data_IF_542607822389
#
_entry.id   IF_542607822389
#
_cell.length_a   1.000
_cell.length_b   1.000
_cell.length_c   1.000
_cell.angle_alpha   90.00
_cell.angle_beta   90.00
_cell.angle_gamma   90.00
#
_symmetry.space_group_name_H-M   'P 1'
#
loop_
_entity.id
_entity.type
_entity.pdbx_description
1 polymer ?
#
# COMPACT_ATOMS: atom_id res chain seq x y z
N UNK A 1 12.13 2.48 -2.31
CA UNK A 1 11.07 1.52 -2.27
C UNK A 1 10.43 1.49 -1.34
N UNK A 2 8.74 1.57 -1.65
CA UNK A 2 7.98 1.72 -0.53
C UNK A 2 7.32 0.31 -0.68
N UNK A 3 7.01 -0.11 0.40
CA UNK A 3 6.21 -1.59 0.72
C UNK A 3 5.09 -1.44 1.64
N UNK A 4 4.20 -1.97 1.26
CA UNK A 4 2.47 -2.19 1.42
C UNK A 4 2.12 -3.58 1.79
N UNK A 5 2.10 -4.30 3.59
CA UNK A 5 1.31 -5.45 3.20
C UNK A 5 0.03 -5.39 3.92
N UNK A 6 -1.01 -6.16 2.66
CA UNK A 6 -2.19 -5.68 3.02
C UNK A 6 -3.50 -6.67 3.06
N UNK A 7 -4.26 -6.59 3.67
CA UNK A 7 -5.25 -8.37 4.61
C UNK A 7 -4.45 -8.50 5.81
N UNK A 8 -3.45 -7.42 6.91
CA UNK A 8 -3.71 -8.17 7.48
C UNK A 8 -5.27 -8.47 8.99
N UNK A 9 -5.20 -9.63 9.65
CA UNK A 9 -6.03 -10.03 10.44
C UNK A 9 -5.60 -10.27 11.96
N UNK A 10 -4.64 -9.99 12.65
CA UNK A 10 -4.39 -10.31 13.38
C UNK A 10 -2.79 -9.52 13.99
N UNK A 11 -2.62 -9.47 15.24
CA UNK A 11 -1.49 -8.87 15.81
C UNK A 11 -0.24 -9.34 15.33
N UNK A 12 -0.04 -11.13 15.56
CA UNK A 12 1.49 -11.31 14.93
C UNK A 12 1.89 -10.82 13.50
N UNK A 13 0.90 -11.24 12.90
CA UNK A 13 1.10 -11.35 11.27
C UNK A 13 1.17 -9.45 11.04
N UNK A 14 1.23 -8.52 11.68
CA UNK A 14 0.96 -6.95 12.15
C UNK A 14 2.91 -6.89 12.38
N UNK A 15 2.83 -7.49 13.83
CA UNK A 15 4.44 -7.22 14.27
C UNK A 15 5.41 -7.72 12.81
N UNK A 16 5.11 -8.92 12.68
CA UNK A 16 5.98 -9.73 11.65
C UNK A 16 6.57 -9.24 10.53
N UNK A 17 5.03 -8.58 9.94
CA UNK A 17 5.17 -7.60 8.35
C UNK A 17 6.43 -6.27 8.57
N UNK A 18 6.31 -5.45 10.14
CA UNK A 18 6.52 -4.74 10.45
C UNK A 18 8.22 -4.59 10.63
N UNK A 19 8.43 -6.11 11.29
CA UNK A 19 9.89 -6.62 11.49
C UNK A 19 10.53 -7.00 11.10
N UNK A 20 10.07 -7.13 9.52
CA UNK A 20 10.70 -7.46 7.77
C UNK A 20 10.88 -6.27 7.23
N UNK A 21 10.33 -4.78 7.37
CA UNK A 21 10.72 -3.51 7.36
C UNK A 21 9.44 -3.41 6.06
N UNK A 22 8.43 -4.08 6.27
CA UNK A 22 7.23 -2.92 5.47
C UNK A 22 6.90 -1.99 6.37
N UNK A 23 6.96 -0.56 4.97
CA UNK A 23 6.48 0.42 4.93
C UNK A 23 5.15 0.89 5.59
N UNK A 24 4.08 0.18 5.18
CA UNK A 24 2.61 -0.06 5.34
C UNK A 24 2.09 -1.05 5.79
N UNK A 25 0.76 -0.99 6.30
CA UNK A 25 -0.22 -2.48 6.88
C UNK A 25 -1.06 -1.93 6.25
N UNK A 26 -2.32 -3.48 5.80
CA UNK A 26 -3.33 -2.65 5.10
C UNK A 26 -4.60 -3.34 6.45
N UNK A 27 -5.75 -3.03 6.64
CA UNK A 27 -6.82 -3.78 7.14
C UNK A 27 -7.74 -3.64 6.74
N UNK A 28 -8.81 -4.27 6.44
CA UNK A 28 -9.85 -4.80 5.37
C UNK A 28 -11.08 -4.67 5.80
N UNK A 29 -11.52 -3.33 5.63
CA UNK A 29 -13.32 -2.96 6.58
C UNK A 29 -14.41 -3.86 5.69
N UNK A 30 -13.84 -4.00 4.27
CA UNK A 30 -15.10 -4.52 3.08
C UNK A 30 -15.08 -5.91 3.35
N UNK A 31 -16.43 -6.58 2.61
CA UNK A 31 -16.88 -7.73 3.07
C UNK A 31 -15.33 -8.82 2.20
N UNK A 32 -14.57 -9.13 3.26
CA UNK A 32 -14.03 -10.44 2.39
C UNK A 32 -13.61 -11.54 3.52
N UNK A 33 -12.58 -11.99 2.81
CA UNK A 33 -12.50 -13.53 3.92
C UNK A 33 -10.74 -12.77 5.01
N UNK A 34 -10.79 -11.42 4.66
CA UNK A 34 -9.35 -10.91 5.18
C UNK A 34 -10.17 -9.61 6.19
N UNK A 35 -11.51 -9.53 6.28
CA UNK A 35 -12.35 -8.88 6.45
C UNK A 35 -12.18 -8.54 8.64
N UNK A 36 -11.95 -7.27 8.70
CA UNK A 36 -11.60 -7.35 10.26
C UNK A 36 -12.01 -6.10 11.04
N UNK A 37 -12.37 -6.19 12.24
CA UNK A 37 -13.50 -5.77 12.81
C UNK A 37 -12.79 -4.05 13.66
N UNK A 38 -13.46 -2.94 13.81
CA UNK A 38 -12.37 -0.95 14.09
C UNK A 38 -11.72 -1.69 15.28
N UNK A 39 -12.13 -2.31 16.23
CA UNK A 39 -11.78 -2.68 17.59
C UNK A 39 -10.21 -3.65 17.75
N UNK A 40 -10.42 -4.67 16.53
CA UNK A 40 -9.30 -5.36 16.54
C UNK A 40 -7.89 -4.63 15.72
N UNK A 41 -8.77 -3.74 14.82
CA UNK A 41 -7.29 -3.03 14.26
C UNK A 41 -6.71 -2.03 15.29
N UNK A 42 -7.77 -1.66 15.81
CA UNK A 42 -7.03 -0.44 17.45
C UNK A 42 -6.09 -0.91 18.22
N UNK A 43 -6.32 -2.34 18.45
CA UNK A 43 -5.58 -3.47 19.19
C UNK A 43 -4.63 -3.18 18.89
N UNK A 44 -4.31 -3.31 17.39
CA UNK A 44 -3.16 -3.99 16.80
C UNK A 44 -2.41 -2.34 16.42
N UNK A 45 -3.06 -1.42 16.16
CA UNK A 45 -2.35 0.14 15.85
C UNK A 45 -2.04 0.92 16.52
N UNK A 46 -1.98 0.56 18.48
CA UNK A 46 -1.61 1.25 19.50
C UNK A 46 -0.18 0.73 19.67
N UNK A 47 -0.18 -0.46 18.70
CA UNK A 47 1.35 -1.41 19.35
C UNK A 47 2.54 -1.39 18.42
N UNK A 48 2.06 -0.72 16.89
CA UNK A 48 3.11 -0.27 16.20
C UNK A 48 3.28 0.76 16.19
N UNK A 49 4.87 0.58 15.33
CA UNK A 49 5.68 1.80 15.50
C UNK A 49 5.24 3.38 14.72
N UNK A 50 5.59 4.27 15.29
CA UNK A 50 4.36 5.85 14.76
C UNK A 50 5.16 5.93 13.47
N UNK A 51 5.82 5.29 12.70
CA UNK A 51 6.20 5.88 11.60
C UNK A 51 5.82 4.48 10.28
N UNK A 52 4.97 3.60 10.81
CA UNK A 52 4.57 2.43 9.93
C UNK A 52 3.03 3.14 9.69
N UNK A 53 3.08 3.59 8.67
CA UNK A 53 1.51 3.77 7.83
C UNK A 53 0.94 2.67 8.26
N UNK A 54 -0.75 2.79 9.06
CA UNK A 54 -1.65 1.35 9.04
C UNK A 54 -2.47 2.54 8.11
N UNK A 55 -3.67 1.38 7.16
CA UNK A 55 -4.20 2.07 5.99
C UNK A 55 -5.34 0.93 6.81
N UNK A 56 -6.36 1.96 6.64
CA UNK A 56 -8.12 1.37 6.46
C UNK A 56 -8.35 1.03 4.76
N UNK A 57 -8.69 -0.25 4.43
CA UNK A 57 -9.27 -0.45 3.36
C UNK A 57 -10.49 -0.43 3.06
N UNK A 58 -11.71 0.27 2.70
CA UNK A 58 -12.96 0.43 2.39
C UNK A 58 -13.46 -0.10 0.76
N UNK A 59 -14.41 -0.55 0.67
CA UNK A 59 -15.53 -0.59 -0.44
C UNK A 59 -16.66 -0.09 -0.75
N UNK A 60 -16.80 0.58 -1.16
CA UNK A 60 -18.48 1.39 -1.62
C UNK A 60 -19.38 1.82 -0.16
N UNK A 61 -17.84 1.76 0.69
CA UNK A 61 -18.67 2.79 2.65
C UNK A 61 -19.03 4.27 2.27
N UNK A 62 -20.05 4.94 2.96
CA UNK A 62 -20.41 6.30 2.78
C UNK A 62 -19.32 7.03 3.37
N UNK A 63 -19.02 8.32 3.33
CA UNK A 63 -18.28 9.10 3.80
C UNK A 63 -18.15 8.78 5.49
N UNK A 64 -19.33 9.17 6.25
CA UNK A 64 -19.63 9.45 7.63
C UNK A 64 -19.27 7.71 8.51
N UNK A 65 -19.92 6.89 7.63
CA UNK A 65 -19.26 5.14 7.86
C UNK A 65 -17.59 5.21 7.91
N UNK A 66 -17.11 5.36 6.64
CA UNK A 66 -15.47 5.56 6.79
C UNK A 66 -14.84 6.52 7.78
N UNK A 67 -15.42 7.61 8.50
CA UNK A 67 -14.83 8.17 9.01
C UNK A 67 -15.30 7.90 11.03
N UNK A 68 -16.41 7.17 10.89
CA UNK A 68 -16.33 6.23 12.41
C UNK A 68 -15.72 5.19 11.94
N UNK A 69 -15.19 4.23 11.36
CA UNK A 69 -14.11 3.64 11.21
C UNK A 69 -13.06 3.94 11.63
N UNK A 70 -12.42 5.19 10.54
CA UNK A 70 -11.01 5.56 10.91
C UNK A 70 -10.87 6.20 12.39
N UNK A 71 -11.78 6.84 13.03
CA UNK A 71 -11.85 7.21 14.27
C UNK A 71 -11.75 6.10 15.52
N UNK A 72 -12.40 4.82 15.55
CA UNK A 72 -12.51 4.14 16.27
C UNK A 72 -11.21 2.99 16.33
N UNK A 73 -10.70 3.21 14.86
CA UNK A 73 -9.42 1.75 14.63
C UNK A 73 -8.27 2.58 14.58
N UNK A 74 -8.30 3.99 14.64
CA UNK A 74 -6.80 4.61 14.87
C UNK A 74 -5.69 4.53 13.38
N UNK A 75 -6.49 4.32 12.40
CA UNK A 75 -5.82 4.15 11.18
C UNK A 75 -5.44 5.18 10.58
N UNK A 76 -3.97 6.06 9.98
CA UNK A 76 -3.69 6.89 9.86
C UNK A 76 -4.14 7.36 8.28
N UNK A 77 -4.38 6.13 7.73
CA UNK A 77 -4.59 6.32 6.25
C UNK A 77 -6.01 5.79 5.35
N UNK A 78 -6.31 5.81 4.38
CA UNK A 78 -7.49 5.81 3.98
C UNK A 78 -7.26 4.79 2.15
N UNK A 79 -7.94 3.64 2.55
CA UNK A 79 -8.27 3.45 0.84
C UNK A 79 -9.18 2.74 0.38
N UNK A 80 -9.32 3.78 -0.52
CA UNK A 80 -10.35 3.67 -1.25
C UNK A 80 -10.67 2.65 -2.53
N UNK A 81 -11.25 1.50 -2.34
CA UNK A 81 -10.46 0.08 -3.33
C UNK A 81 -12.39 -0.26 -3.55
N UNK A 82 -13.33 0.78 -4.09
CA UNK A 82 -14.37 0.91 -4.91
C UNK A 82 -14.79 1.60 -5.98
N UNK A 83 -15.80 1.83 -6.43
CA UNK A 83 -16.18 2.75 -7.34
C UNK A 83 -16.38 4.19 -6.73
N UNK A 84 -16.06 4.82 -5.66
CA UNK A 84 -16.18 5.52 -4.99
C UNK A 84 -16.19 6.79 -5.64
N UNK A 85 -16.82 7.97 -6.07
CA UNK A 85 -16.99 9.36 -6.79
C UNK A 85 -15.81 10.14 -6.03
N UNK A 86 -15.29 11.03 -6.69
CA UNK A 86 -14.61 11.99 -6.66
C UNK A 86 -15.14 13.08 -5.60
N UNK A 87 -16.11 12.70 -5.30
CA UNK A 87 -16.43 13.68 -3.82
C UNK A 87 -16.81 12.80 -2.39
N UNK A 88 -16.36 11.46 -2.63
CA UNK A 88 -16.25 10.95 -1.49
C UNK A 88 -14.36 11.16 -1.04
N UNK A 89 -13.87 11.19 -2.30
CA UNK A 89 -12.35 11.66 -1.78
C UNK A 89 -12.25 12.82 -1.38
N UNK A 90 -13.00 14.32 -2.21
CA UNK A 90 -13.34 15.70 -1.14
C UNK A 90 -13.50 15.74 0.10
N UNK A 91 -14.23 14.69 0.44
CA UNK A 91 -15.16 14.82 1.67
C UNK A 91 -14.31 14.34 2.39
N UNK A 92 -13.60 13.17 2.88
CA UNK A 92 -12.52 12.81 3.14
C UNK A 92 -10.98 13.55 3.60
N UNK A 93 -10.55 14.19 2.53
CA UNK A 93 -9.33 14.75 2.16
C UNK A 93 -9.27 15.92 3.48
N UNK A 94 -9.97 16.50 4.44
CA UNK A 94 -9.90 17.62 4.95
C UNK A 94 -10.07 16.64 6.78
N UNK A 95 -10.18 15.44 6.97
CA UNK A 95 -10.13 14.79 8.24
C UNK A 95 -8.86 13.46 8.21
N UNK A 96 -8.68 13.11 7.33
CA UNK A 96 -7.51 11.91 6.43
C UNK A 96 -6.26 12.46 6.15
N UNK A 97 -5.09 12.07 6.70
CA UNK A 97 -3.99 13.13 5.98
C UNK A 97 -3.75 12.28 4.38
N UNK A 98 -3.81 10.68 4.60
CA UNK A 98 -3.56 9.77 3.12
C UNK A 98 -4.31 9.42 2.94
N UNK A 99 -4.88 9.79 1.28
CA UNK A 99 -5.74 8.90 0.52
C UNK A 99 -5.51 8.22 -0.80
N UNK A 100 -5.77 7.22 -0.79
CA UNK A 100 -4.99 5.97 -1.70
C UNK A 100 -6.34 5.49 -2.44
N UNK A 101 -6.49 6.08 -3.91
CA UNK A 101 -7.61 5.82 -4.89
C UNK A 101 -6.63 4.50 -5.35
N UNK A 102 -7.78 3.22 -5.29
CA UNK A 102 -7.64 2.18 -6.33
C UNK A 102 -7.66 2.21 -7.39
N UNK A 103 -7.11 1.92 -8.22
CA UNK A 103 -8.11 1.36 -9.81
C UNK A 103 -7.66 0.69 -10.32
N UNK A 104 -8.28 0.22 -11.39
CA UNK A 104 -7.93 -1.41 -12.21
C UNK A 104 -7.47 -0.95 -13.01
N UNK A 105 -6.12 -1.79 -13.68
CA UNK A 105 -5.22 -1.32 -14.50
C UNK A 105 -5.89 -1.65 -15.73
N UNK A 106 -6.04 -0.85 -16.51
CA UNK A 106 -6.55 -0.30 -18.42
C UNK A 106 -7.60 -0.25 -18.17
N UNK A 107 -8.42 0.35 -17.16
CA UNK A 107 -9.73 0.78 -16.47
C UNK A 107 -10.19 2.50 -17.29
N UNK A 108 -10.80 3.05 -17.32
CA UNK A 108 -11.05 4.36 -17.59
C UNK A 108 -10.32 5.53 -16.54
N UNK A 109 -10.55 5.26 -15.30
CA UNK A 109 -10.36 5.54 -13.98
C UNK A 109 -8.97 5.23 -13.95
N UNK A 110 -7.81 4.52 -14.19
CA UNK A 110 -6.28 4.25 -14.51
C UNK A 110 -5.59 5.41 -15.21
N UNK A 111 -6.43 5.92 -16.67
CA UNK A 111 -6.03 6.75 -17.46
C UNK A 111 -6.61 8.00 -17.38
N UNK A 112 -7.07 8.61 -16.41
CA UNK A 112 -7.54 9.44 -15.35
C UNK A 112 -7.03 10.13 -14.00
N UNK A 113 -6.09 8.66 -13.59
CA UNK A 113 -6.13 8.78 -12.03
C UNK A 113 -5.06 10.09 -11.27
N UNK A 114 -4.21 10.85 -12.52
CA UNK A 114 -4.32 12.14 -11.84
C UNK A 114 -5.45 13.37 -11.17
N UNK A 115 -6.69 13.02 -11.94
CA UNK A 115 -7.78 13.64 -11.90
C UNK A 115 -8.20 13.69 -10.18
N UNK A 116 -8.23 12.84 -9.44
CA UNK A 116 -8.48 11.64 -8.53
C UNK A 116 -8.28 13.10 -7.22
N UNK A 117 -6.87 13.68 -7.41
CA UNK A 117 -6.10 14.69 -6.89
C UNK A 117 -5.77 14.02 -5.31
N UNK A 118 -5.71 12.30 -5.53
CA UNK A 118 -5.07 12.11 -4.06
C UNK A 118 -3.46 11.56 -3.59
N UNK A 119 -3.09 11.76 -2.57
CA UNK A 119 -1.49 11.65 -2.55
C UNK A 119 -0.57 10.34 -2.94
N UNK A 120 -1.81 8.83 -3.67
CA UNK A 120 -1.36 7.49 -3.57
C UNK A 120 -2.26 7.17 -4.54
N UNK A 121 -1.99 6.48 -5.65
CA UNK A 121 -2.89 6.13 -6.55
C UNK A 121 -2.08 4.18 -6.27
N UNK A 122 -3.18 3.39 -5.87
CA UNK A 122 -3.21 2.07 -6.21
C UNK A 122 -3.70 1.51 -7.34
N UNK A 123 -2.85 0.56 -7.84
CA UNK A 123 -3.50 0.33 -9.38
C UNK A 123 -3.18 -1.55 -8.97
N UNK A 124 -4.58 -1.92 -9.53
CA UNK A 124 -4.76 -3.45 -9.11
C UNK A 124 -4.51 -4.34 -10.23
N UNK A 125 -4.91 -5.65 -10.18
CA UNK A 125 -5.19 -6.37 -11.19
C UNK A 125 -6.53 -6.20 -11.93
N UNK A 126 -7.30 -6.68 -13.36
CA UNK A 126 -8.53 -6.35 -13.37
C UNK A 126 -9.48 -7.63 -12.54
N UNK A 127 -8.86 -8.45 -11.98
CA UNK A 127 -9.31 -8.94 -10.89
C UNK A 127 -8.92 -8.65 -9.56
N UNK A 128 -9.02 -7.94 -8.79
CA UNK A 128 -8.51 -7.42 -7.42
C UNK A 128 -8.90 -8.43 -6.42
N UNK A 129 -7.70 -9.32 -5.76
CA UNK A 129 -7.06 -10.08 -4.83
C UNK A 129 -7.69 -11.84 -5.36
N UNK A 130 -8.00 -12.19 -6.76
CA UNK A 130 -8.08 -13.34 -7.53
C UNK A 130 -6.17 -13.68 -7.15
N UNK A 131 -5.24 -12.60 -6.90
CA UNK A 131 -3.83 -13.26 -6.70
C UNK A 131 -3.01 -13.46 -8.33
N UNK A 132 -4.04 -12.96 -9.58
CA UNK A 132 -3.39 -13.74 -10.82
C UNK A 132 -2.61 -12.29 -10.95
N UNK A 133 -1.46 -12.77 -11.76
CA UNK A 133 -0.36 -11.56 -12.47
C UNK A 133 -1.46 -10.84 -13.61
N UNK A 134 -1.25 -9.63 -13.69
CA UNK A 134 -1.97 -9.07 -14.95
C UNK A 134 -0.85 -8.61 -15.71
N UNK A 135 -1.15 -8.25 -17.07
CA UNK A 135 -0.33 -7.60 -18.14
C UNK A 135 -0.07 -6.39 -17.66
N UNK A 136 1.37 -5.76 -17.17
CA UNK A 136 1.75 -5.06 -16.77
C UNK A 136 1.92 -3.84 -17.50
N UNK A 137 1.77 -3.84 -18.59
CA UNK A 137 1.68 -3.39 -20.07
C UNK A 137 0.47 -2.41 -20.11
N UNK A 138 -0.13 -2.65 -19.24
CA UNK A 138 -1.79 -1.52 -18.70
C UNK A 138 -1.57 -0.73 -18.01
N UNK A 139 -0.19 -0.86 -17.03
CA UNK A 139 0.08 0.68 -16.02
C UNK A 139 0.66 1.67 -17.12
N UNK A 140 1.01 1.41 -18.41
CA UNK A 140 1.59 2.39 -19.46
C UNK A 140 0.60 3.32 -19.48
N UNK A 141 -0.71 3.44 -19.58
CA UNK A 141 -1.82 3.94 -19.67
C UNK A 141 -1.81 5.04 -18.54
N UNK A 142 -0.45 4.96 -17.30
CA UNK A 142 -1.18 5.82 -16.13
C UNK A 142 -0.76 7.17 -16.33
N UNK A 143 -1.19 8.20 -16.27
CA UNK A 143 -0.16 9.27 -16.01
C UNK A 143 1.01 9.77 -15.31
N UNK A 144 1.87 10.26 -15.53
CA UNK A 144 3.13 10.58 -14.90
C UNK A 144 2.78 11.60 -14.02
N UNK A 145 3.79 11.81 -12.93
CA UNK A 145 3.97 12.64 -11.83
C UNK A 145 2.95 12.00 -10.88
N UNK A 146 2.64 10.99 -10.79
CA UNK A 146 1.57 10.41 -9.30
C UNK A 146 2.56 9.44 -9.15
N UNK A 147 2.34 9.37 -7.61
CA UNK A 147 2.64 8.50 -6.72
C UNK A 147 2.28 7.35 -6.54
N UNK A 148 2.33 6.50 -8.43
CA UNK A 148 1.71 4.98 -7.80
C UNK A 148 2.38 3.71 -6.93
N UNK A 149 1.39 2.89 -6.48
CA UNK A 149 1.57 1.65 -5.63
C UNK A 149 0.95 0.84 -6.87
N UNK A 150 1.89 -0.48 -6.87
CA UNK A 150 1.75 -1.24 -7.77
C UNK A 150 1.02 -2.60 -6.92
N UNK A 151 -0.13 -3.08 -7.36
CA UNK A 151 -0.83 -4.43 -6.50
C UNK A 151 -0.83 -5.42 -7.61
N UNK A 152 -2.02 -6.20 -7.07
CA UNK A 152 -2.22 -7.45 -8.35
C UNK A 152 -1.62 -8.71 -8.82
N UNK A 153 -1.67 -9.47 -7.56
CA UNK A 153 -1.32 -10.83 -7.89
C UNK A 153 0.55 -10.64 -7.66
N UNK A 154 0.93 -9.48 -6.69
CA UNK A 154 2.69 -10.08 -6.70
C UNK A 154 2.69 -10.78 -5.75
N UNK A 155 3.91 -11.65 -6.17
CA UNK A 155 4.81 -12.62 -5.30
C UNK A 155 5.94 -12.01 -4.91
N UNK A 156 6.67 -13.08 -4.17
CA UNK A 156 7.92 -13.16 -4.12
C UNK A 156 9.08 -13.07 -5.47
N UNK A 157 8.01 -13.81 -6.42
CA UNK A 157 9.02 -14.66 -7.36
C UNK A 157 8.70 -13.38 -8.51
N UNK A 158 7.87 -12.59 -8.77
CA UNK A 158 7.57 -11.36 -9.62
C UNK A 158 8.11 -10.39 -9.10
N UNK A 159 7.68 -9.95 -7.81
CA UNK A 159 7.29 -8.78 -7.27
C UNK A 159 9.16 -7.45 -8.08
N UNK A 160 10.66 -8.52 -8.22
CA UNK A 160 11.46 -8.14 -8.74
C UNK A 160 11.29 -7.42 -10.27
N UNK A 161 10.89 -8.41 -10.97
CA UNK A 161 10.44 -8.16 -12.58
C UNK A 161 9.30 -6.95 -12.54
N UNK A 162 8.08 -7.19 -11.34
CA UNK A 162 7.81 -6.09 -11.79
C UNK A 162 7.69 -4.45 -11.50
N UNK A 163 8.90 -4.43 -10.34
CA UNK A 163 9.71 -3.28 -10.10
C UNK A 163 10.65 -2.65 -11.22
N UNK A 164 11.23 -3.39 -12.15
CA UNK A 164 11.90 -2.99 -12.75
C UNK A 164 11.22 -2.42 -14.36
N UNK A 165 10.12 -3.32 -14.29
CA UNK A 165 9.42 -2.57 -15.87
C UNK A 165 8.44 -1.61 -15.36
N UNK A 166 8.00 -1.44 -14.30
CA UNK A 166 6.89 -0.43 -14.00
C UNK A 166 7.72 0.57 -13.43
N UNK A 167 8.52 0.60 -12.46
CA UNK A 167 9.13 1.15 -11.54
C UNK A 167 8.32 2.15 -10.41
N UNK A 168 7.20 1.34 -10.09
CA UNK A 168 6.28 2.32 -9.41
C UNK A 168 7.10 3.09 -8.18
N UNK A 169 5.93 3.97 -7.37
CA UNK A 169 6.60 4.30 -6.43
C UNK A 169 6.92 3.12 -5.06
N UNK A 170 5.82 2.58 -4.74
CA UNK A 170 5.85 1.34 -4.31
C UNK A 170 4.86 0.20 -4.89
N UNK A 171 5.08 -0.99 -4.18
CA UNK A 171 4.44 -2.16 -4.05
C UNK A 171 3.52 -2.58 -3.30
N UNK A 172 2.12 -2.82 -3.16
CA UNK A 172 1.41 -3.57 -2.29
C UNK A 172 1.23 -5.26 -2.84
N UNK A 173 0.73 -6.36 -1.50
CA UNK A 173 0.91 -7.42 -1.08
C UNK A 173 -0.04 -7.98 -0.57
N UNK A 174 -1.32 -9.01 -0.81
CA UNK A 174 -1.82 -9.39 0.28
C UNK A 174 -1.69 -10.47 -0.11
N UNK A 175 -2.47 -11.59 -1.11
CA UNK A 175 -2.47 -12.95 -1.12
C UNK A 175 -0.97 -14.01 -1.67
N UNK A 176 -0.34 -12.79 -2.09
CA UNK A 176 1.30 -13.27 -2.68
C UNK A 176 1.97 -13.91 -1.37
N UNK A 177 1.34 -13.16 -0.33
CA UNK A 177 2.09 -13.32 1.25
C UNK A 177 1.89 -14.19 1.81
N UNK A 178 0.66 -14.97 1.79
CA UNK A 178 -0.34 -15.36 2.47
C UNK A 178 0.44 -17.00 2.84
N UNK A 179 0.04 -17.80 3.62
CA UNK A 179 -0.18 -19.53 3.92
C UNK A 179 -1.44 -19.66 3.76
N UNK A 180 -2.47 -18.78 3.98
CA UNK A 180 -3.97 -19.03 4.08
C UNK A 180 -4.51 -17.42 4.08
N UNK A 181 -5.53 -17.41 3.16
CA UNK A 181 -5.99 -16.15 3.22
C UNK A 181 -6.34 -15.81 4.69
N UNK A 182 -5.90 -14.46 5.08
CA UNK A 182 -5.76 -13.62 6.22
C UNK A 182 -4.53 -14.46 7.00
N UNK A 183 -3.34 -14.88 6.77
CA UNK A 183 -2.66 -15.55 7.69
C UNK A 183 -1.55 -15.37 6.89
N UNK A 184 -0.39 -14.52 7.12
CA UNK A 184 1.06 -14.36 6.50
C UNK A 184 2.01 -15.27 6.96
N UNK A 185 3.03 -15.16 5.83
CA UNK A 185 4.09 -16.27 5.78
C UNK A 185 5.41 -15.87 6.15
N UNK A 186 6.24 -15.71 7.04
CA UNK A 186 7.01 -14.86 7.25
C UNK A 186 8.25 -15.38 6.13
N UNK A 187 8.20 -16.25 6.05
CA UNK A 187 9.43 -16.65 4.57
C UNK A 187 8.99 -15.55 3.72
N UNK A 188 7.63 -15.76 3.39
CA UNK A 188 7.30 -14.94 1.84
C UNK A 188 7.20 -13.45 2.17
N UNK A 189 7.46 -13.10 3.18
CA UNK A 189 6.93 -11.39 3.86
C UNK A 189 8.41 -11.27 3.28
N UNK A 190 9.53 -11.83 3.77
CA UNK A 190 10.71 -11.67 3.88
C UNK A 190 11.44 -11.47 2.61
N UNK A 191 11.59 -12.74 1.64
CA UNK A 191 11.40 -12.25 0.33
C UNK A 191 10.79 -11.31 -0.39
N UNK A 192 9.68 -11.51 -0.23
CA UNK A 192 9.04 -10.34 -1.05
C UNK A 192 9.63 -8.55 -0.91
N UNK A 193 10.25 -8.37 0.13
CA UNK A 193 10.41 -7.10 0.82
C UNK A 193 12.11 -7.11 -0.04
N UNK A 194 12.30 -8.15 0.55
CA UNK A 194 13.66 -8.01 -0.22
C UNK A 194 13.94 -7.82 -1.24
N UNK A 195 13.41 -8.74 -2.49
CA UNK A 195 12.96 -8.81 -3.72
C UNK A 195 12.92 -7.75 -4.40
N UNK A 196 11.96 -6.52 -3.71
CA UNK A 196 11.24 -5.66 -4.19
C UNK A 196 12.22 -4.72 -3.82
N UNK A 197 12.68 -4.48 -2.51
CA UNK A 197 14.11 -3.38 -2.13
C UNK A 197 15.25 -3.59 -3.43
N UNK A 198 15.71 -4.63 -3.86
CA UNK A 198 16.82 -5.04 -4.56
C UNK A 198 16.59 -4.58 -5.99
N UNK A 199 15.39 -4.83 -6.39
CA UNK A 199 15.20 -4.32 -7.22
C UNK A 199 14.91 -2.64 -7.84
N UNK A 200 14.63 -1.75 -6.94
CA UNK A 200 14.27 -0.56 -6.95
C UNK A 200 15.35 0.15 -7.57
N UNK A 201 15.65 1.02 -8.01
CA UNK A 201 16.82 1.98 -8.55
C UNK A 201 17.49 2.04 -7.65
N UNK A 202 18.99 2.52 -7.10
CA UNK A 202 19.71 2.82 -6.24
C UNK A 202 19.13 4.67 -6.34
N UNK A 203 18.68 5.16 -5.12
CA UNK A 203 18.25 6.41 -4.91
C UNK A 203 19.61 7.46 -5.39
N UNK A 204 19.65 8.12 -6.54
CA UNK A 204 20.33 8.71 -7.04
C UNK A 204 20.81 10.18 -5.76
N UNK A 205 21.90 9.49 -4.70
CA UNK A 205 21.94 10.45 -3.89
C UNK A 205 22.87 12.22 -4.58
N UNK A 206 22.45 12.12 -6.20
CA UNK A 206 23.57 13.12 -6.91
C UNK A 206 21.85 14.23 -7.44
N UNK A 207 21.77 14.84 -6.35
CA UNK A 207 20.48 15.97 -6.73
C UNK A 207 19.78 16.91 -5.77
N UNK A 208 20.87 17.74 -5.47
CA UNK A 208 20.65 19.13 -4.99
C UNK A 208 20.15 18.98 -3.36
N UNK A 209 20.97 18.44 -2.33
CA UNK A 209 20.76 19.20 -1.31
C UNK A 209 22.50 19.36 -0.73
N UNK A 210 22.32 21.42 -0.16
CA UNK A 210 23.81 21.60 -0.10
C UNK A 210 24.48 20.84 1.09
N UNK A 211 25.62 20.67 0.67
CA UNK A 211 26.78 20.14 2.32
C UNK A 211 26.26 20.13 3.46
N UNK A 212 25.78 18.26 3.75
CA UNK A 212 25.95 17.47 4.77
C UNK A 212 25.93 16.91 5.28
N UNK A 213 26.95 15.94 4.87
CA UNK A 213 27.35 14.56 4.87
C UNK A 213 27.87 14.66 6.82
N UNK A 214 27.26 14.50 7.54
CA UNK A 214 27.82 13.86 9.20
C UNK A 214 29.43 13.80 8.62
N UNK A 215 29.68 14.61 10.04
CA UNK A 215 31.29 14.68 10.25
C UNK A 215 31.86 13.23 11.16
N UNK A 216 32.81 12.74 9.83
CA UNK A 216 34.30 11.70 10.01
C UNK A 216 34.45 11.82 11.07
N UNK A 217 34.33 11.03 12.58
CA UNK A 217 35.11 10.77 13.31
C UNK A 217 36.24 10.61 13.40
N UNK A 218 36.68 9.68 12.07
CA UNK A 218 38.00 9.12 11.89
C UNK A 218 39.18 9.88 12.09
N UNK A 219 39.43 10.92 11.93
CA UNK A 219 40.84 11.55 12.14
C UNK A 219 41.02 12.17 13.23
N UNK A 220 41.31 11.66 14.05
CA UNK A 220 42.06 11.99 15.20
C UNK A 220 43.34 10.90 15.65
#
# INVERSE_FOLDING_TARGET
MFVKICGITNEDDALLAVAMGADAVGFVFAPSPRQVSAQVVFDITRRLPPEILTVGVFRGDLPDRIFDIVSKSGVKAVQLHGNEPLSTVVALADNVRWIIKAVTAGSREARVANQFGTDLILVDAPEPGSGLVFDWSLTDEIPSGIRMILAGGLTAENVAEAVRYVRPWGVDVSSGVESAPGKKDALKLRRFIANARAAAPAEDVTGDSGNDFPYDWADE
#
